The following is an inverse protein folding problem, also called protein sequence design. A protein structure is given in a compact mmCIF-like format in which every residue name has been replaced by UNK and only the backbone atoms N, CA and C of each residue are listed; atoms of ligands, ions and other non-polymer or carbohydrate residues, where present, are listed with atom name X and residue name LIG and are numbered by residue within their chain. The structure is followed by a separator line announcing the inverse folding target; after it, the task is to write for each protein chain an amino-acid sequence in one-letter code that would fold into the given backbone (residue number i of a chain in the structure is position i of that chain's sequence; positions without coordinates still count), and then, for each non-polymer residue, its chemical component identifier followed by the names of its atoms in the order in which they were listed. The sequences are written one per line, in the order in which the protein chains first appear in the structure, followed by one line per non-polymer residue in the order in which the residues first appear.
data_IF_068513376349
#
_entry.id   IF_068513376349
#
_cell.length_a   1.000
_cell.length_b   1.000
_cell.length_c   1.000
_cell.angle_alpha   90.00
_cell.angle_beta   90.00
_cell.angle_gamma   90.00
#
_symmetry.space_group_name_H-M   'P 1'
#
loop_
_entity.id
_entity.type
_entity.pdbx_description
1 polymer ?
#
# COMPACT_ATOMS: atom_id res chain seq x y z
N UNK A 1 -1.38 8.65 -10.39
CA UNK A 1 -0.74 9.86 -9.39
C UNK A 1 0.68 8.97 -9.29
N UNK A 2 1.46 9.81 -10.44
CA UNK A 2 2.91 9.02 -10.56
C UNK A 2 3.98 9.84 -8.91
N UNK A 3 4.97 9.06 -8.80
CA UNK A 3 5.59 9.31 -7.94
C UNK A 3 6.55 10.60 -7.77
N UNK A 4 6.54 11.30 -8.81
CA UNK A 4 6.90 12.63 -9.08
C UNK A 4 6.02 13.72 -8.74
N UNK A 5 4.96 13.14 -9.08
CA UNK A 5 3.67 14.49 -8.51
C UNK A 5 3.44 13.97 -7.18
N UNK A 6 3.36 12.91 -6.93
CA UNK A 6 3.37 12.72 -5.05
C UNK A 6 3.95 13.33 -4.47
N UNK A 7 5.71 13.76 -5.13
CA UNK A 7 7.11 14.42 -4.53
C UNK A 7 6.38 15.57 -4.51
N UNK A 8 5.93 16.53 -5.46
CA UNK A 8 5.29 17.46 -5.68
C UNK A 8 4.48 18.12 -4.66
N UNK A 9 3.65 17.46 -4.21
CA UNK A 9 2.46 17.65 -3.17
C UNK A 9 2.90 17.78 -1.81
N UNK A 10 3.73 16.98 -1.75
CA UNK A 10 4.11 16.74 -0.10
C UNK A 10 5.15 17.85 -0.19
N UNK A 11 5.90 18.63 -0.93
CA UNK A 11 6.94 19.50 -0.86
C UNK A 11 6.69 20.30 0.45
N UNK A 12 5.87 21.35 0.15
CA UNK A 12 5.45 22.18 0.61
C UNK A 12 4.22 22.28 1.80
N UNK A 13 4.24 20.34 2.26
CA UNK A 13 3.13 19.62 3.57
C UNK A 13 3.81 20.13 4.57
N UNK A 14 3.75 20.07 5.74
CA UNK A 14 4.33 20.09 7.28
C UNK A 14 4.66 18.61 7.47
N UNK A 15 5.56 18.47 7.92
CA UNK A 15 6.31 16.75 8.37
C UNK A 15 5.24 16.12 9.08
N UNK A 16 5.35 14.82 8.15
CA UNK A 16 3.95 13.73 9.04
C UNK A 16 3.30 14.01 7.83
N UNK A 17 3.02 14.31 7.13
CA UNK A 17 2.21 14.69 6.41
C UNK A 17 2.53 13.52 4.97
N UNK A 18 1.10 12.59 5.56
CA UNK A 18 1.13 11.36 4.02
C UNK A 18 -0.04 11.41 3.15
N UNK A 19 0.00 10.67 2.12
CA UNK A 19 -0.83 10.67 0.72
C UNK A 19 -1.07 9.39 0.75
N UNK A 20 -2.31 8.96 0.74
CA UNK A 20 -2.56 7.50 -0.36
C UNK A 20 -2.41 7.76 -1.90
N UNK A 21 -2.05 7.08 -2.63
CA UNK A 21 -1.93 6.97 -4.07
C UNK A 21 -2.14 5.50 -4.78
N UNK A 22 -2.96 5.05 -5.92
CA UNK A 22 -3.07 4.21 -6.39
C UNK A 22 -1.67 3.61 -6.91
N UNK A 23 -0.72 2.46 -7.01
CA UNK A 23 -0.21 1.92 -7.70
C UNK A 23 0.15 2.04 -9.21
N UNK A 24 0.96 2.57 -9.59
CA UNK A 24 0.73 2.75 -11.16
C UNK A 24 1.15 1.08 -11.68
N UNK A 25 0.76 0.01 -11.15
CA UNK A 25 1.29 -1.08 -11.59
C UNK A 25 -0.49 -1.38 -12.49
N UNK A 26 -0.89 -0.92 -13.48
CA UNK A 26 -2.07 -1.53 -14.34
C UNK A 26 -2.33 -2.65 -14.71
N UNK A 27 -1.45 -3.74 -14.33
CA UNK A 27 -1.00 -5.34 -14.57
C UNK A 27 -2.16 -6.08 -13.38
N UNK A 28 -2.02 -5.55 -12.31
CA UNK A 28 -2.99 -5.84 -11.18
C UNK A 28 -3.98 -5.62 -11.03
N UNK A 29 -4.63 -4.91 -11.69
CA UNK A 29 -6.33 -4.01 -11.44
C UNK A 29 -7.28 -5.25 -11.10
N UNK A 30 -7.34 -6.51 -11.91
CA UNK A 30 -8.42 -7.50 -11.45
C UNK A 30 -8.22 -8.19 -10.33
N UNK A 31 -6.83 -8.24 -9.93
CA UNK A 31 -6.48 -8.94 -8.78
C UNK A 31 -6.82 -8.46 -7.30
N UNK A 32 -6.51 -6.93 -7.51
CA UNK A 32 -6.44 -6.39 -6.44
C UNK A 32 -8.14 -5.82 -6.15
N UNK A 33 -8.43 -6.18 -6.89
CA UNK A 33 -9.93 -5.86 -7.05
C UNK A 33 -10.87 -7.29 -6.05
N UNK A 34 -10.53 -8.57 -6.55
CA UNK A 34 -10.51 -9.66 -6.02
C UNK A 34 -10.39 -9.70 -4.40
N UNK A 35 -8.94 -9.28 -4.45
CA UNK A 35 -8.18 -9.14 -2.85
C UNK A 35 -9.17 -8.18 -2.38
N UNK A 36 -9.61 -6.65 -2.81
CA UNK A 36 -10.06 -5.88 -2.02
C UNK A 36 -11.39 -6.88 -1.21
N UNK A 37 -12.21 -7.24 -1.87
CA UNK A 37 -13.70 -8.07 -1.98
C UNK A 37 -13.34 -8.97 -0.70
N UNK A 38 -12.37 -9.64 -1.05
CA UNK A 38 -12.30 -11.28 0.22
C UNK A 38 -12.25 -10.59 1.48
N UNK A 39 -10.72 -9.63 1.30
CA UNK A 39 -10.11 -8.93 2.60
C UNK A 39 -11.10 -8.36 2.91
N UNK A 40 -12.49 -7.29 2.58
CA UNK A 40 -13.39 -6.81 3.49
C UNK A 40 -14.08 -8.05 3.85
N UNK A 41 -14.25 -8.97 3.68
CA UNK A 41 -15.16 -9.58 4.16
C UNK A 41 -15.02 -11.51 5.03
N UNK A 42 -13.28 -10.96 5.19
CA UNK A 42 -12.82 -12.15 5.78
C UNK A 42 -11.29 -11.31 6.61
N UNK A 43 -10.70 -12.09 7.77
CA UNK A 43 -10.23 -11.77 8.55
C UNK A 43 -8.80 -12.32 8.00
N UNK A 44 -7.29 -11.83 8.67
CA UNK A 44 -6.30 -12.28 8.06
C UNK A 44 -5.98 -13.49 8.32
N UNK A 45 -6.63 -14.19 9.81
CA UNK A 45 -6.71 -15.84 10.01
C UNK A 45 -7.63 -16.29 9.17
N UNK A 46 -8.63 -15.88 9.31
CA UNK A 46 -10.10 -16.48 7.85
C UNK A 46 -9.33 -17.19 6.69
N UNK A 47 -8.56 -16.12 6.22
CA UNK A 47 -8.05 -16.64 4.77
C UNK A 47 -7.49 -17.78 4.98
N UNK A 48 -7.01 -18.54 6.01
CA UNK A 48 -6.53 -19.33 6.50
C UNK A 48 -7.41 -21.22 6.07
N UNK A 49 -8.60 -20.28 6.28
CA UNK A 49 -9.56 -21.33 6.68
C UNK A 49 -10.35 -21.77 4.52
N UNK A 50 -10.10 -20.69 3.97
CA UNK A 50 -10.50 -20.88 2.48
C UNK A 50 -9.60 -22.03 2.29
N UNK A 51 -10.85 -22.33 1.30
CA UNK A 51 -10.16 -24.11 0.46
C UNK A 51 -9.32 -23.13 -0.93
N UNK A 52 -8.55 -22.53 -0.82
CA UNK A 52 -7.49 -21.56 -1.71
C UNK A 52 -6.17 -22.45 -1.59
N UNK A 53 -6.07 -22.22 -3.07
CA UNK A 53 -4.31 -22.90 -3.72
C UNK A 53 -3.30 -21.66 -2.40
N UNK A 54 -2.36 -22.05 -2.22
CA UNK A 54 -1.31 -21.70 -1.02
C UNK A 54 -0.86 -20.05 -1.72
N UNK A 55 -0.30 -19.96 -2.70
CA UNK A 55 0.16 -18.83 -3.48
C UNK A 55 -1.20 -18.01 -3.47
N UNK A 56 -2.23 -18.10 -3.22
CA UNK A 56 -3.51 -17.65 -3.42
C UNK A 56 -3.61 -16.69 -1.77
N UNK A 57 -3.33 -17.44 -1.04
CA UNK A 57 -3.95 -17.62 0.13
C UNK A 57 -2.33 -16.08 1.01
N UNK A 58 -1.46 -16.61 0.59
CA UNK A 58 -0.09 -15.30 0.60
C UNK A 58 -0.48 -14.22 0.00
N UNK A 59 -0.77 -14.05 -1.65
CA UNK A 59 -1.23 -12.92 -2.45
C UNK A 59 -2.54 -12.16 -1.18
N UNK A 60 -3.28 -12.75 -0.89
CA UNK A 60 -4.69 -12.15 0.09
C UNK A 60 -3.80 -11.47 1.57
N UNK A 61 -2.34 -12.14 1.98
CA UNK A 61 -2.46 -11.88 3.16
C UNK A 61 -1.07 -10.99 2.73
N UNK A 62 -0.86 -10.59 1.65
CA UNK A 62 0.34 -9.77 1.70
C UNK A 62 -0.09 -8.27 2.11
N UNK A 63 1.10 -7.53 2.87
CA UNK A 63 0.78 -6.69 3.07
C UNK A 63 1.74 -5.81 2.35
N UNK A 64 0.76 -4.73 0.90
CA UNK A 64 1.67 -4.45 0.04
C UNK A 64 2.34 -2.46 0.43
N UNK A 65 2.77 -2.25 1.89
CA UNK A 65 3.07 -1.07 2.74
C UNK A 65 4.48 -0.96 1.84
N UNK A 66 4.87 -1.23 1.23
CA UNK A 66 6.71 -0.44 0.50
C UNK A 66 6.44 1.04 0.69
N UNK A 67 5.54 1.99 1.63
CA UNK A 67 5.90 3.22 1.34
C UNK A 67 7.32 3.61 2.06
N UNK A 68 8.40 4.12 0.56
CA UNK A 68 9.77 4.33 1.06
C UNK A 68 9.62 6.28 1.58
N UNK A 69 9.38 5.74 2.90
CA UNK A 69 9.26 7.11 3.91
C UNK A 69 10.40 7.88 3.46
N UNK A 70 9.75 9.22 3.38
CA UNK A 70 11.09 10.47 3.37
C UNK A 70 11.18 10.40 4.19
N UNK A 71 13.06 10.07 4.32
CA UNK A 71 13.90 10.75 5.44
C UNK A 71 14.60 11.99 5.17
N UNK A 72 13.61 13.02 5.54
CA UNK A 72 14.65 14.39 5.94
C UNK A 72 15.06 14.37 7.18
N UNK A 73 15.99 14.88 6.93
CA UNK A 73 17.53 15.22 8.57
C UNK A 73 16.72 16.33 8.53
N UNK A 74 16.51 16.39 10.37
CA UNK A 74 16.17 17.52 10.76
C UNK A 74 17.98 18.40 11.09
N UNK A 75 17.56 19.25 10.27
CA UNK A 75 18.85 19.89 10.47
C UNK A 75 18.58 21.00 11.50
N UNK A 76 19.42 20.50 12.86
CA UNK A 76 19.09 20.67 14.12
C UNK A 76 19.75 22.41 14.54
N UNK A 77 19.84 22.70 13.99
CA UNK A 77 20.72 24.11 13.80
C UNK A 77 19.96 25.19 15.09
N UNK A 78 21.11 24.86 15.99
CA UNK A 78 20.93 25.53 17.06
C UNK A 78 22.41 26.41 17.53
#
# INVERSE_FOLDING_TARGET
MDRYEAERLLDERAEGTFLLRDSAQEEYLFSHLCRAVVSSHSTYDGINQLALPKALRSYLKEYHYKQRVRVRRFDNDH
#
